data_IF_342910031917
#
_entry.id   IF_342910031917
#
_cell.length_a   1.000
_cell.length_b   1.000
_cell.length_c   1.000
_cell.angle_alpha   90.00
_cell.angle_beta   90.00
_cell.angle_gamma   90.00
#
_symmetry.space_group_name_H-M   'P 1'
#
loop_
_entity.id
_entity.type
_entity.pdbx_description
1 polymer ?
#
# COMPACT_ATOMS: atom_id res chain seq x y z
N UNK A 1 36.70 -13.04 12.87
CA UNK A 1 37.73 -12.72 11.46
C UNK A 1 37.26 -11.17 12.03
N UNK A 2 38.56 -10.49 11.79
CA UNK A 2 38.13 -9.06 12.10
C UNK A 2 37.83 -7.95 11.11
N UNK A 3 37.06 -7.42 10.67
CA UNK A 3 36.85 -6.38 9.92
C UNK A 3 37.23 -5.11 10.37
N UNK A 4 38.92 -4.42 9.90
CA UNK A 4 39.49 -3.65 10.26
C UNK A 4 38.29 -1.83 10.75
N UNK A 5 38.82 -1.30 11.44
CA UNK A 5 38.35 -0.17 11.87
C UNK A 5 37.83 0.82 10.79
N UNK A 6 38.88 0.65 9.58
CA UNK A 6 38.74 1.60 7.91
C UNK A 6 37.58 0.87 7.27
N UNK A 7 37.59 -0.18 7.24
CA UNK A 7 36.94 -1.07 6.57
C UNK A 7 35.12 -0.64 7.57
N UNK A 8 34.96 -0.91 8.70
CA UNK A 8 33.63 -0.32 9.06
C UNK A 8 33.21 1.00 8.67
N UNK A 9 34.18 1.73 8.88
CA UNK A 9 33.99 3.45 8.37
C UNK A 9 33.54 3.41 6.90
N UNK A 10 34.16 3.07 6.15
CA UNK A 10 33.66 2.89 4.71
C UNK A 10 32.42 2.12 4.07
N UNK A 11 32.66 0.62 4.50
CA UNK A 11 30.97 0.20 4.24
C UNK A 11 30.00 1.40 4.87
N UNK A 12 30.22 2.03 6.54
CA UNK A 12 29.26 2.65 6.59
C UNK A 12 28.72 3.69 5.91
N UNK A 13 30.05 4.74 5.45
CA UNK A 13 29.87 6.20 4.78
C UNK A 13 29.16 5.60 3.32
N UNK A 14 29.56 4.43 2.82
CA UNK A 14 29.41 3.92 1.33
C UNK A 14 27.53 3.38 1.74
N UNK A 15 26.91 3.09 2.70
CA UNK A 15 25.70 2.38 3.35
C UNK A 15 24.60 3.77 2.99
N UNK A 16 25.64 5.27 3.46
CA UNK A 16 24.79 6.09 4.22
C UNK A 16 24.62 6.70 2.62
N UNK A 17 25.40 7.11 1.85
CA UNK A 17 25.29 7.83 0.73
C UNK A 17 24.94 6.75 -0.55
N UNK A 18 24.78 5.77 -0.24
CA UNK A 18 23.70 4.50 -0.96
C UNK A 18 22.32 4.67 -0.89
N UNK A 19 21.90 4.84 0.57
CA UNK A 19 20.63 4.92 0.82
C UNK A 19 20.04 6.55 0.44
N UNK A 20 21.04 7.59 0.48
CA UNK A 20 20.55 9.02 -0.35
C UNK A 20 20.47 9.10 -1.82
N UNK A 21 21.57 8.76 -2.08
CA UNK A 21 21.39 8.02 -4.00
C UNK A 21 20.29 7.17 -4.29
N UNK A 22 20.17 6.15 -3.41
CA UNK A 22 18.15 5.46 -3.95
C UNK A 22 17.19 6.10 -3.75
N UNK A 23 17.12 7.44 -2.67
CA UNK A 23 16.29 8.03 -2.73
C UNK A 23 16.43 9.05 -4.16
N UNK A 24 17.53 9.70 -4.45
CA UNK A 24 18.21 10.44 -5.70
C UNK A 24 17.31 9.52 -7.02
N UNK A 25 17.93 8.45 -6.92
CA UNK A 25 17.69 7.72 -8.18
C UNK A 25 15.77 7.42 -8.19
N UNK A 26 15.16 7.50 -7.19
CA UNK A 26 13.69 6.95 -7.31
C UNK A 26 13.12 8.67 -7.92
N UNK A 27 13.46 9.62 -7.77
CA UNK A 27 13.17 10.43 -8.19
C UNK A 27 13.40 11.01 -9.55
N UNK A 28 14.57 10.81 -10.10
CA UNK A 28 15.10 11.18 -11.15
C UNK A 28 14.11 9.66 -11.92
N UNK A 29 14.38 8.57 -11.95
CA UNK A 29 13.43 7.61 -12.43
C UNK A 29 12.35 7.64 -12.46
N UNK A 30 11.22 8.05 -11.40
CA UNK A 30 10.03 8.33 -11.43
C UNK A 30 9.11 8.64 -12.56
N UNK A 31 9.50 9.70 -13.07
CA UNK A 31 9.18 10.10 -14.37
C UNK A 31 9.38 9.41 -15.53
N UNK A 32 10.29 8.63 -15.55
CA UNK A 32 10.72 7.31 -16.75
C UNK A 32 9.57 6.23 -15.96
N UNK A 33 8.99 5.60 -15.02
CA UNK A 33 7.99 5.06 -15.11
C UNK A 33 6.96 5.05 -15.41
N UNK A 34 6.42 6.46 -15.09
CA UNK A 34 4.67 6.79 -15.70
C UNK A 34 5.00 7.00 -17.32
N UNK A 35 5.57 7.04 -18.06
CA UNK A 35 6.01 7.03 -19.48
C UNK A 35 6.19 5.93 -20.56
N UNK A 36 5.81 4.79 -19.72
CA UNK A 36 5.97 3.60 -20.92
C UNK A 36 4.27 2.30 -21.09
N UNK A 37 4.76 1.50 -22.04
CA UNK A 37 3.36 1.38 -22.74
C UNK A 37 2.97 0.09 -21.75
N UNK A 38 1.29 -0.57 -22.27
CA UNK A 38 0.49 -1.32 -21.78
C UNK A 38 1.13 -2.85 -21.42
N UNK A 39 2.27 -3.33 -22.43
CA UNK A 39 2.72 -5.05 -22.00
C UNK A 39 3.61 -5.18 -20.71
N UNK A 40 4.25 -3.98 -20.58
CA UNK A 40 5.37 -3.60 -19.14
C UNK A 40 4.71 -4.13 -17.99
N UNK A 41 3.70 -3.17 -17.78
CA UNK A 41 3.07 -2.94 -16.76
C UNK A 41 2.86 -3.89 -15.11
N UNK A 42 2.77 -5.37 -15.79
CA UNK A 42 2.87 -6.62 -14.72
C UNK A 42 4.39 -6.62 -14.26
N UNK A 43 5.33 -6.08 -14.82
CA UNK A 43 6.89 -6.43 -14.42
C UNK A 43 7.59 -5.29 -13.67
N UNK A 44 6.65 -3.91 -14.14
CA UNK A 44 6.70 -3.00 -13.71
C UNK A 44 6.26 -2.18 -12.43
N UNK A 45 4.90 -3.15 -11.69
CA UNK A 45 5.24 -2.77 -10.14
C UNK A 45 6.13 -3.73 -9.24
N UNK A 46 6.51 -5.26 -10.03
CA UNK A 46 7.55 -5.66 -9.12
C UNK A 46 8.84 -5.17 -9.15
N UNK A 47 9.65 -4.63 -10.15
CA UNK A 47 11.04 -4.25 -10.17
C UNK A 47 11.75 -3.23 -9.31
N UNK A 48 10.23 -1.88 -9.26
CA UNK A 48 10.87 -0.86 -8.62
C UNK A 48 10.13 -0.74 -7.02
N UNK A 49 9.70 -1.77 -6.83
CA UNK A 49 9.12 -2.04 -5.64
C UNK A 49 10.61 -3.85 -5.07
N UNK A 50 10.77 -4.49 -5.68
CA UNK A 50 11.76 -4.95 -4.81
C UNK A 50 13.24 -3.74 -4.75
N UNK A 51 13.51 -3.34 -5.96
CA UNK A 51 14.47 -2.04 -5.69
C UNK A 51 14.48 -1.09 -4.45
N UNK A 52 13.01 -0.98 -4.48
CA UNK A 52 12.69 -0.36 -2.99
C UNK A 52 12.59 -1.35 -1.92
N UNK A 53 12.46 -2.59 -1.83
CA UNK A 53 12.66 -3.65 -0.68
C UNK A 53 13.86 -4.05 -0.60
N UNK A 54 14.83 -3.45 -1.19
CA UNK A 54 16.52 -4.18 -1.33
C UNK A 54 17.54 -2.75 -0.81
N UNK A 55 16.76 -1.56 -1.18
CA UNK A 55 17.23 -0.59 -0.70
C UNK A 55 16.43 -0.03 0.94
N UNK A 56 15.62 -0.74 1.09
CA UNK A 56 15.26 -0.98 2.63
C UNK A 56 15.98 -1.90 3.55
N UNK A 57 16.10 -3.06 2.82
CA UNK A 57 17.19 -3.93 3.33
C UNK A 57 18.95 -3.02 3.50
N UNK A 58 19.05 -3.05 2.69
CA UNK A 58 20.23 -2.55 2.83
C UNK A 58 20.71 -1.08 4.14
N UNK A 59 19.67 -0.53 4.17
CA UNK A 59 19.43 0.77 5.30
C UNK A 59 19.18 -0.16 6.68
N UNK A 60 18.53 -1.17 6.65
CA UNK A 60 18.49 -2.13 8.17
C UNK A 60 20.30 -2.66 8.16
N UNK A 61 21.02 -3.00 7.15
CA UNK A 61 22.12 -3.70 7.32
C UNK A 61 23.38 -2.54 7.74
N UNK A 62 22.79 -1.66 7.07
CA UNK A 62 23.49 0.12 7.57
C UNK A 62 22.84 0.15 9.34
N UNK A 63 22.21 0.38 9.68
CA UNK A 63 21.65 0.44 10.88
C UNK A 63 22.19 -0.47 11.90
N UNK A 64 21.97 -1.97 11.44
CA UNK A 64 22.76 -2.65 12.65
C UNK A 64 24.27 -2.66 12.42
N UNK A 65 24.56 -1.82 11.80
CA UNK A 65 26.22 -1.81 11.41
C UNK A 65 26.70 -1.12 12.57
N UNK A 66 25.66 0.02 12.76
CA UNK A 66 25.70 0.97 14.37
C UNK A 66 26.14 0.22 15.66
N UNK A 67 25.44 -0.92 15.23
CA UNK A 67 25.12 -1.49 16.86
C UNK A 67 26.23 -2.76 17.21
N UNK A 68 26.49 -2.82 18.47
CA UNK A 68 26.17 -2.11 19.84
C UNK A 68 26.70 -0.18 20.02
N UNK A 69 27.43 0.06 19.33
CA UNK A 69 27.86 0.90 19.78
C UNK A 69 27.76 2.46 19.58
N UNK A 70 26.53 2.65 18.59
CA UNK A 70 25.78 3.94 18.10
C UNK A 70 24.75 3.66 17.83
N UNK A 71 23.45 3.17 19.37
CA UNK A 71 22.48 2.95 18.89
C UNK A 71 21.07 4.00 19.02
N UNK A 72 22.16 5.42 18.93
CA UNK A 72 20.78 6.54 18.66
C UNK A 72 20.92 6.75 17.50
N UNK A 73 22.03 6.14 17.12
CA UNK A 73 22.00 6.41 14.73
C UNK A 73 21.61 5.49 13.86
N UNK A 74 21.52 4.01 14.75
CA UNK A 74 20.78 2.95 14.31
C UNK A 74 19.07 3.71 14.11
N UNK A 75 19.06 4.02 15.37
CA UNK A 75 17.43 4.60 15.76
C UNK A 75 16.63 5.49 14.77
N UNK A 76 17.67 7.18 14.44
CA UNK A 76 16.77 7.74 13.84
C UNK A 76 16.96 7.48 12.28
N UNK A 77 18.24 6.65 11.84
CA UNK A 77 18.10 6.18 10.58
C UNK A 77 16.77 5.22 10.03
N UNK A 78 16.06 4.33 11.02
CA UNK A 78 15.58 3.38 10.94
C UNK A 78 13.85 4.39 10.86
N UNK A 79 14.06 5.49 11.45
CA UNK A 79 12.39 5.81 12.07
C UNK A 79 12.42 6.79 11.07
N UNK A 80 13.76 7.45 10.36
CA UNK A 80 13.67 8.60 9.24
C UNK A 80 12.85 7.26 7.85
N UNK A 81 13.63 6.56 7.78
CA UNK A 81 12.43 5.49 6.57
C UNK A 81 11.24 4.64 6.78
N UNK A 82 11.14 5.30 8.49
CA UNK A 82 8.98 4.70 8.83
C UNK A 82 9.01 6.16 8.54
N UNK A 83 9.27 7.27 8.62
CA UNK A 83 8.34 8.83 8.20
C UNK A 83 8.40 8.82 7.09
N UNK A 84 9.21 8.50 5.65
CA UNK A 84 9.16 8.35 4.64
C UNK A 84 8.05 7.82 4.02
N UNK A 85 8.18 6.20 4.69
CA UNK A 85 6.51 5.65 4.19
C UNK A 85 5.66 6.40 4.27
N UNK A 86 5.51 6.78 6.17
CA UNK A 86 4.04 6.72 6.73
C UNK A 86 3.65 8.34 6.17
N UNK A 87 4.70 9.21 5.24
CA UNK A 87 4.49 10.42 4.80
C UNK A 87 4.07 10.36 3.36
N UNK A 88 4.59 9.11 2.78
CA UNK A 88 3.44 8.48 1.53
C UNK A 88 4.64 9.05 0.49
N UNK A 89 6.24 8.48 0.76
CA UNK A 89 7.57 9.13 -0.11
C UNK A 89 7.11 7.63 -1.25
N UNK A 90 6.42 6.81 -1.47
CA UNK A 90 6.44 5.61 -2.03
C UNK A 90 4.76 5.91 -2.50
N UNK A 91 4.62 6.67 -3.23
CA UNK A 91 3.39 6.48 -4.22
C UNK A 91 3.73 5.72 -5.49
N UNK A 92 2.72 4.71 -5.55
CA UNK A 92 2.37 4.31 -6.87
C UNK A 92 2.15 5.08 -7.96
N UNK A 93 2.56 5.60 -9.24
CA UNK A 93 2.36 5.78 -10.27
C UNK A 93 0.98 6.06 -10.87
N UNK A 94 0.18 7.36 -10.95
CA UNK A 94 -1.66 7.34 -10.77
C UNK A 94 -2.16 6.88 -12.26
N UNK A 95 -0.78 6.32 -13.25
CA UNK A 95 -1.44 5.71 -14.68
C UNK A 95 -1.95 4.33 -14.29
N UNK A 96 -2.69 3.54 -15.00
CA UNK A 96 -2.89 2.80 -15.10
C UNK A 96 -3.47 1.77 -14.01
N UNK A 97 -4.53 2.98 -13.18
CA UNK A 97 -5.15 2.67 -11.94
C UNK A 97 -5.77 1.16 -11.59
N UNK A 98 -6.46 0.53 -12.32
CA UNK A 98 -7.30 -0.41 -13.08
C UNK A 98 -6.12 -1.63 -12.67
N UNK A 99 -5.01 -2.00 -13.82
CA UNK A 99 -4.34 -2.64 -14.32
C UNK A 99 -3.30 -2.69 -13.29
N UNK A 100 -2.59 -1.94 -12.01
CA UNK A 100 -2.24 -1.84 -11.23
C UNK A 100 -2.59 -2.46 -10.00
N UNK A 101 -3.97 -2.24 -9.85
CA UNK A 101 -4.44 -2.23 -8.45
C UNK A 101 -4.55 -3.69 -7.59
N UNK A 102 -4.38 -5.00 -8.56
CA UNK A 102 -3.85 -6.13 -7.72
C UNK A 102 -2.38 -5.92 -7.00
N UNK A 103 -1.40 -4.96 -8.41
CA UNK A 103 0.05 -5.34 -7.33
C UNK A 103 -0.41 -4.10 -6.39
N UNK A 104 -1.15 -3.42 -5.76
CA UNK A 104 -1.40 -2.40 -4.86
C UNK A 104 -1.73 -3.07 -3.50
N UNK A 105 -2.74 -3.69 -4.03
CA UNK A 105 -3.64 -4.65 -3.28
C UNK A 105 -2.49 -5.68 -2.29
N UNK A 106 -1.37 -6.04 -3.26
CA UNK A 106 -0.60 -7.10 -2.61
C UNK A 106 0.72 -6.76 -1.66
N UNK A 107 1.15 -5.37 -2.43
CA UNK A 107 2.50 -4.87 -1.64
C UNK A 107 2.04 -4.30 -0.59
N UNK A 108 0.69 -2.93 -0.75
CA UNK A 108 0.22 -1.82 0.43
C UNK A 108 0.62 -2.52 2.02
N UNK A 109 -0.14 -4.13 1.74
CA UNK A 109 0.11 -4.47 3.33
C UNK A 109 1.55 -5.12 3.84
N UNK A 110 2.60 -5.64 2.95
CA UNK A 110 3.55 -5.85 2.84
C UNK A 110 4.21 -4.48 3.31
N UNK A 111 4.38 -3.65 2.70
CA UNK A 111 4.94 -2.19 3.02
C UNK A 111 5.13 -1.88 3.93
N UNK A 112 3.99 -1.49 4.72
CA UNK A 112 3.07 -0.95 5.71
C UNK A 112 3.73 -1.74 7.10
N UNK A 113 3.68 -2.98 7.06
CA UNK A 113 4.40 -4.00 8.09
C UNK A 113 5.82 -4.31 7.98
N UNK A 114 6.27 -3.87 6.98
CA UNK A 114 7.56 -3.43 7.04
C UNK A 114 8.13 -1.94 7.21
N UNK A 115 7.33 -1.34 7.24
CA UNK A 115 7.49 0.03 7.67
C UNK A 115 7.21 -0.20 9.23
N UNK A 116 6.07 -0.39 9.78
CA UNK A 116 5.88 -0.85 11.33
C UNK A 116 7.14 -1.31 12.16
N UNK A 117 8.02 -2.42 11.20
CA UNK A 117 8.87 -2.71 11.99
C UNK A 117 10.06 -2.18 11.66
N UNK A 118 9.97 -1.03 10.95
CA UNK A 118 11.87 -0.29 10.80
C UNK A 118 10.93 1.05 12.11
N UNK A 119 9.85 1.47 12.10
CA UNK A 119 9.42 2.44 13.24
C UNK A 119 9.82 1.81 14.52
N UNK A 120 8.96 0.43 14.84
CA UNK A 120 9.52 0.11 15.88
C UNK A 120 10.57 -0.54 16.55
N UNK A 121 11.56 -1.51 15.46
CA UNK A 121 13.27 -1.34 15.52
C UNK A 121 14.40 -0.03 16.08
N UNK A 122 13.57 1.21 15.46
CA UNK A 122 13.83 2.49 15.91
C UNK A 122 13.89 2.92 16.61
N UNK A 123 12.70 2.82 17.05
CA UNK A 123 11.97 3.14 19.03
C UNK A 123 12.75 2.08 19.88
N UNK A 124 13.26 0.70 19.17
CA UNK A 124 14.13 0.25 20.29
C UNK A 124 15.59 0.96 20.37
N UNK A 125 15.95 1.14 19.29
CA UNK A 125 17.38 1.52 19.05
C UNK A 125 17.03 2.57 19.88
N UNK A 126 16.37 4.11 19.89
CA UNK A 126 16.39 5.14 20.80
C UNK A 126 16.16 4.52 22.04
N UNK A 127 15.02 3.69 22.93
CA UNK A 127 15.14 3.35 24.49
C UNK A 127 16.35 2.51 24.67
N UNK A 128 17.25 2.28 23.64
CA UNK A 128 18.56 1.80 24.06
C UNK A 128 19.67 2.24 24.24
N UNK A 129 19.41 3.96 23.94
CA UNK A 129 20.11 4.89 24.16
C UNK A 129 20.33 5.69 25.65
N UNK A 130 19.28 5.41 26.29
CA UNK A 130 18.93 6.03 27.27
C UNK A 130 19.53 5.49 28.68
N UNK A 131 19.52 6.37 29.44
CA UNK A 131 20.61 6.14 30.86
C UNK A 131 19.77 4.81 31.62
N UNK A 132 19.99 3.63 31.10
CA UNK A 132 19.26 2.33 32.21
C UNK A 132 20.39 1.70 33.54
N UNK A 133 19.80 1.53 34.05
CA UNK A 133 21.08 0.82 35.20
C UNK A 133 21.57 0.05 34.45
N UNK A 134 22.62 -1.19 34.74
CA UNK A 134 23.27 -2.16 33.82
C UNK A 134 22.75 -3.24 34.58
N UNK A 135 22.02 -3.03 35.75
CA UNK A 135 21.24 -4.55 36.40
C UNK A 135 19.76 -4.38 35.78
N UNK A 136 19.26 -3.88 35.49
CA UNK A 136 18.19 -3.43 34.17
C UNK A 136 17.75 -3.52 32.84
N UNK A 137 19.53 -3.34 32.27
CA UNK A 137 19.38 -3.38 30.79
C UNK A 137 18.67 -4.56 29.94
N UNK A 138 19.11 -5.23 30.44
CA UNK A 138 18.86 -6.88 29.80
C UNK A 138 17.18 -7.18 30.06
N UNK A 139 16.47 -6.76 31.21
CA UNK A 139 15.32 -6.74 31.51
C UNK A 139 14.38 -6.10 30.45
N UNK A 140 15.11 -4.83 30.19
CA UNK A 140 14.39 -3.33 29.66
C UNK A 140 13.95 -3.85 27.96
N UNK A 141 15.36 -4.50 27.93
CA UNK A 141 15.81 -4.66 26.06
C UNK A 141 15.24 -5.80 25.82
N UNK A 142 14.68 -7.01 26.76
CA UNK A 142 13.65 -8.04 26.34
C UNK A 142 12.77 -7.71 25.83
N UNK A 143 11.63 -6.59 27.10
CA UNK A 143 10.51 -6.52 27.21
C UNK A 143 10.22 -5.43 26.03
N UNK A 144 11.42 -4.77 26.02
CA UNK A 144 11.09 -4.15 24.23
C UNK A 144 11.31 -4.83 23.15
N UNK A 145 11.56 -6.01 22.99
CA UNK A 145 11.44 -6.49 22.02
C UNK A 145 10.51 -7.65 22.05
N UNK A 146 9.96 -8.34 23.25
CA UNK A 146 8.29 -8.48 23.21
C UNK A 146 7.53 -7.56 22.74
N UNK A 147 7.72 -6.21 23.15
CA UNK A 147 6.70 -5.32 22.80
C UNK A 147 6.28 -5.06 21.07
N UNK A 148 7.47 -4.78 20.76
CA UNK A 148 7.79 -5.23 19.12
C UNK A 148 7.20 -5.83 18.14
N UNK A 149 7.37 -6.92 19.10
CA UNK A 149 7.24 -8.62 18.67
C UNK A 149 5.02 -8.59 19.05
N UNK A 150 4.90 -8.48 19.52
CA UNK A 150 3.68 -8.31 19.68
C UNK A 150 2.65 -7.26 19.14
N UNK A 151 3.53 -6.07 19.27
CA UNK A 151 2.67 -4.62 18.08
C UNK A 151 2.84 -5.05 16.51
N UNK A 152 4.15 -5.45 16.53
CA UNK A 152 4.30 -6.14 14.80
C UNK A 152 3.41 -7.00 14.53
N UNK A 153 3.13 -8.29 15.02
CA UNK A 153 2.60 -9.27 14.88
C UNK A 153 1.15 -9.02 14.81
N UNK A 154 0.32 -8.57 16.14
CA UNK A 154 -0.86 -7.88 15.68
C UNK A 154 -1.14 -6.89 14.81
N UNK A 155 -0.33 -6.53 14.52
CA UNK A 155 -0.97 -5.26 13.50
C UNK A 155 -0.84 -5.70 12.17
N UNK A 156 0.56 -6.74 11.93
CA UNK A 156 0.59 -7.48 10.55
C UNK A 156 -1.02 -8.07 10.18
N UNK A 157 -1.56 -8.96 10.97
CA UNK A 157 -2.68 -10.04 11.04
C UNK A 157 -3.76 -8.90 10.45
N UNK A 158 -4.21 -7.63 12.00
CA UNK A 158 -5.00 -6.91 10.93
C UNK A 158 -4.55 -6.39 9.56
N UNK A 159 -3.97 -5.78 9.39
CA UNK A 159 -3.63 -5.53 7.89
C UNK A 159 -3.64 -6.03 6.90
N UNK A 160 -3.62 -7.18 6.86
CA UNK A 160 -3.34 -8.47 5.99
C UNK A 160 -5.26 -8.72 6.14
N UNK A 161 -5.71 -8.95 6.85
CA UNK A 161 -7.24 -9.14 7.61
C UNK A 161 -7.94 -8.23 6.38
N UNK A 162 -7.51 -6.78 6.74
CA UNK A 162 -8.29 -5.18 6.42
C UNK A 162 -8.29 -5.55 4.99
N UNK A 163 -6.85 -5.72 4.19
CA UNK A 163 -6.79 -6.23 2.91
C UNK A 163 -7.84 -7.35 2.03
N UNK A 164 -7.68 -8.47 2.73
CA UNK A 164 -8.88 -9.25 2.18
C UNK A 164 -9.81 -9.13 2.44
N UNK A 165 -10.71 -8.30 3.63
CA UNK A 165 -12.21 -8.16 3.96
C UNK A 165 -12.56 -7.05 2.78
N UNK A 166 -11.49 -5.72 2.57
CA UNK A 166 -11.69 -4.56 1.49
C UNK A 166 -11.65 -5.15 0.29
N UNK A 167 -10.87 -6.01 -0.57
CA UNK A 167 -11.03 -6.71 -1.84
C UNK A 167 -12.23 -7.59 -1.90
N UNK A 168 -12.88 -8.16 -0.93
CA UNK A 168 -14.16 -8.97 -0.87
C UNK A 168 -14.97 -7.87 -0.75
N UNK A 169 -15.03 -7.22 -0.26
CA UNK A 169 -16.28 -5.75 -0.59
C UNK A 169 -15.81 -5.18 -1.54
N UNK A 170 -14.71 -4.86 -1.92
CA UNK A 170 -15.12 -4.25 -3.57
C UNK A 170 -15.58 -5.16 -4.81
N UNK A 171 -15.47 -6.23 -4.54
CA UNK A 171 -15.69 -7.54 -5.56
C UNK A 171 -17.04 -7.72 -5.26
N UNK A 172 -17.73 -7.88 -4.33
CA UNK A 172 -18.98 -8.12 -4.44
C UNK A 172 -19.70 -6.64 -4.37
N UNK A 173 -19.61 -5.45 -3.90
CA UNK A 173 -19.53 -3.79 -4.50
C UNK A 173 -19.96 -3.75 -5.92
N UNK A 174 -18.79 -3.83 -6.64
CA UNK A 174 -18.58 -3.89 -7.86
C UNK A 174 -19.76 -4.63 -8.65
N UNK A 175 -19.76 -6.27 -8.54
CA UNK A 175 -20.29 -7.00 -8.72
C UNK A 175 -22.26 -6.83 -8.56
N UNK A 176 -22.44 -5.95 -7.43
CA UNK A 176 -23.88 -5.75 -7.43
C UNK A 176 -23.81 -4.11 -8.39
N UNK A 177 -22.80 -3.32 -8.47
CA UNK A 177 -23.35 -1.99 -9.74
C UNK A 177 -23.45 -2.88 -10.80
N UNK A 178 -22.68 -4.23 -11.23
CA UNK A 178 -22.72 -4.32 -12.56
C UNK A 178 -24.10 -5.26 -13.39
N UNK A 179 -24.79 -5.86 -12.01
CA UNK A 179 -25.61 -6.46 -11.82
C UNK A 179 -27.05 -5.55 -11.56
N UNK A 180 -27.39 -4.38 -11.18
CA UNK A 180 -28.01 -3.02 -11.39
C UNK A 180 -28.36 -2.38 -12.46
N UNK A 181 -26.88 -2.37 -13.04
CA UNK A 181 -26.81 -1.73 -14.31
C UNK A 181 -27.72 -2.39 -15.86
N UNK A 182 -26.95 -4.15 -15.35
CA UNK A 182 -27.86 -5.20 -16.19
C UNK A 182 -28.98 -5.08 -16.00
N UNK A 183 -29.75 -5.09 -15.17
CA UNK A 183 -31.04 -5.06 -14.59
C UNK A 183 -31.82 -4.08 -15.27
N UNK A 184 -31.11 -2.84 -15.27
CA UNK A 184 -31.57 -1.15 -15.81
C UNK A 184 -31.85 -1.06 -17.12
N UNK A 185 -30.86 -1.88 -17.74
CA UNK A 185 -30.61 -1.87 -19.59
C UNK A 185 -31.77 -3.18 -19.45
N UNK A 186 -32.24 -4.07 -19.19
CA UNK A 186 -33.32 -4.57 -19.19
C UNK A 186 -34.72 -4.75 -18.50
N UNK A 187 -35.24 -3.44 -17.97
CA UNK A 187 -36.13 -2.94 -17.04
C UNK A 187 -37.07 -2.77 -18.58
N UNK A 188 -38.48 -2.65 -18.23
CA UNK A 188 -39.01 -1.51 -18.93
C UNK A 188 -39.46 -0.38 -18.28
N UNK A 189 -40.19 0.18 -19.22
CA UNK A 189 -39.75 1.67 -18.99
C UNK A 189 -40.09 2.31 -17.10
N UNK A 190 -41.96 1.39 -17.06
CA UNK A 190 -42.34 1.62 -15.74
C UNK A 190 -41.52 1.05 -14.48
N UNK A 191 -40.34 0.31 -14.44
CA UNK A 191 -39.42 0.02 -13.55
C UNK A 191 -38.45 0.77 -13.61
N UNK A 192 -37.83 1.76 -14.36
CA UNK A 192 -36.92 2.25 -14.67
C UNK A 192 -36.37 3.22 -13.65
N UNK A 193 -37.26 3.79 -13.17
CA UNK A 193 -37.35 4.80 -11.73
C UNK A 193 -36.58 4.17 -11.00
N UNK A 194 -37.24 3.26 -10.29
CA UNK A 194 -36.85 2.21 -9.36
C UNK A 194 -35.58 1.50 -9.32
N UNK A 195 -34.96 1.14 -10.84
CA UNK A 195 -33.91 0.29 -11.14
C UNK A 195 -33.08 1.41 -11.06
N UNK A 196 -33.05 2.62 -11.09
CA UNK A 196 -31.89 3.73 -11.30
C UNK A 196 -31.52 3.92 -10.06
N UNK A 197 -32.64 3.84 -9.08
CA UNK A 197 -32.36 4.49 -7.74
C UNK A 197 -30.88 3.20 -7.37
N UNK A 198 -31.91 2.35 -7.50
CA UNK A 198 -31.11 0.87 -7.19
C UNK A 198 -29.74 0.88 -7.65
N UNK A 199 -29.16 1.65 -8.70
CA UNK A 199 -28.14 1.41 -9.18
C UNK A 199 -27.36 2.39 -8.92
N UNK A 200 -28.03 3.33 -8.31
CA UNK A 200 -27.11 4.86 -7.72
C UNK A 200 -26.60 4.53 -6.37
N UNK A 201 -27.54 4.05 -5.62
CA UNK A 201 -27.24 3.29 -4.44
C UNK A 201 -26.02 2.68 -4.66
N UNK A 202 -26.28 1.33 -5.50
CA UNK A 202 -25.07 0.52 -5.54
C UNK A 202 -23.71 1.44 -6.14
N UNK A 203 -23.60 2.38 -6.47
CA UNK A 203 -22.73 3.06 -7.13
C UNK A 203 -21.86 3.61 -6.20
N UNK A 204 -23.11 4.01 -5.31
CA UNK A 204 -22.65 5.27 -3.71
C UNK A 204 -22.12 4.22 -3.10
N UNK A 205 -22.48 3.21 -2.89
CA UNK A 205 -21.83 1.86 -1.69
C UNK A 205 -20.17 1.79 -2.12
N UNK A 206 -20.16 1.36 -3.62
CA UNK A 206 -18.92 1.05 -4.24
C UNK A 206 -18.03 2.32 -4.53
N UNK A 207 -18.28 3.60 -4.41
CA UNK A 207 -17.89 4.85 -4.41
C UNK A 207 -17.32 5.13 -2.91
N UNK A 208 -17.87 4.80 -1.90
CA UNK A 208 -17.51 4.52 -0.28
C UNK A 208 -16.35 3.95 0.18
N UNK A 209 -16.65 2.55 -0.90
CA UNK A 209 -15.19 1.80 -0.33
C UNK A 209 -14.16 1.76 -1.21
N UNK A 210 -14.61 2.20 -2.39
CA UNK A 210 -13.17 2.77 -3.23
C UNK A 210 -12.32 4.20 -2.60
N UNK A 211 -13.03 4.92 -1.34
CA UNK A 211 -12.80 5.89 -1.09
C UNK A 211 -11.64 5.61 0.39
N UNK A 212 -11.77 4.15 0.39
CA UNK A 212 -10.90 3.59 1.68
C UNK A 212 -9.27 3.72 1.43
N UNK A 213 -8.68 3.32 2.39
CA UNK A 213 -6.65 3.27 2.18
C UNK A 213 -7.02 1.42 2.16
N UNK A 214 -6.19 1.14 1.67
CA UNK A 214 -5.90 -0.69 1.64
C UNK A 214 -5.63 -0.90 2.68
N UNK A 215 -4.23 -0.47 3.53
CA UNK A 215 -3.99 -1.07 4.89
C UNK A 215 -3.77 0.06 6.07
N UNK A 216 -4.75 0.91 5.93
CA UNK A 216 -4.23 1.58 7.47
C UNK A 216 -5.94 1.92 7.98
N UNK A 217 -6.44 2.27 6.96
CA UNK A 217 -7.98 2.43 7.26
C UNK A 217 -8.42 4.04 7.58
N UNK A 218 -7.40 4.83 8.04
CA UNK A 218 -7.17 6.40 8.37
C UNK A 218 -6.79 6.79 7.17
N UNK A 219 -7.66 8.16 7.73
CA UNK A 219 -7.80 9.19 5.94
C UNK A 219 -6.91 9.91 5.53
N UNK A 220 -5.68 10.04 6.86
CA UNK A 220 -4.90 11.16 6.75
C UNK A 220 -3.54 9.89 5.63
N UNK A 221 -3.36 8.60 6.07
CA UNK A 221 -2.23 8.06 5.68
C UNK A 221 -2.36 6.86 5.03
N UNK A 222 -1.51 6.14 4.00
CA UNK A 222 -1.54 5.31 3.40
C UNK A 222 -2.28 5.30 1.53
N UNK A 223 -2.57 4.42 0.95
CA UNK A 223 -2.30 3.83 -0.52
C UNK A 223 -4.07 3.65 -0.58
N UNK A 224 -4.22 4.79 -1.53
CA UNK A 224 -5.82 4.54 -1.68
C UNK A 224 -6.12 3.45 -2.86
N UNK A 225 -7.27 2.79 -3.32
CA UNK A 225 -7.49 1.72 -3.55
C UNK A 225 -7.40 1.83 -5.24
N UNK A 226 -7.82 2.98 -5.77
CA UNK A 226 -8.00 3.85 -7.37
C UNK A 226 -6.91 5.04 -7.13
N UNK A 227 -6.15 6.38 -7.33
CA UNK A 227 -5.96 7.44 -7.75
C UNK A 227 -7.50 8.63 -7.50
N UNK A 228 -7.68 9.24 -6.90
CA UNK A 228 -8.75 10.38 -7.24
C UNK A 228 -9.13 10.66 -9.02
N UNK A 229 -8.59 10.47 -9.85
CA UNK A 229 -8.69 10.97 -11.12
C UNK A 229 -9.60 9.86 -11.76
N UNK A 230 -8.69 8.60 -11.41
CA UNK A 230 -9.43 7.31 -11.98
C UNK A 230 -10.89 6.50 -11.02
N UNK A 231 -11.01 7.50 -10.25
CA UNK A 231 -12.02 6.93 -9.18
C UNK A 231 -13.11 7.91 -9.95
N UNK A 232 -12.76 9.23 -10.61
CA UNK A 232 -13.68 10.16 -11.29
C UNK A 232 -14.67 9.63 -12.52
N UNK A 233 -13.22 9.06 -12.88
CA UNK A 233 -13.11 8.70 -14.67
C UNK A 233 -14.02 7.63 -14.28
N UNK A 234 -13.87 6.56 -13.54
CA UNK A 234 -15.16 6.00 -13.27
C UNK A 234 -16.94 6.26 -12.57
N UNK A 235 -16.68 7.28 -12.01
CA UNK A 235 -17.97 7.92 -11.91
C UNK A 235 -18.66 8.25 -13.07
N UNK A 236 -17.68 8.62 -13.16
CA UNK A 236 -18.52 9.77 -14.77
C UNK A 236 -19.39 8.43 -15.88
N UNK A 237 -18.62 7.20 -16.10
CA UNK A 237 -18.65 6.22 -16.79
C UNK A 237 -20.04 5.73 -16.09
N UNK A 238 -20.08 5.21 -14.97
CA UNK A 238 -21.26 4.39 -14.55
C UNK A 238 -22.41 5.66 -14.28
N UNK A 239 -22.47 7.02 -13.89
CA UNK A 239 -23.50 7.58 -14.15
C UNK A 239 -24.13 7.89 -15.69
N UNK A 240 -23.24 8.13 -16.43
CA UNK A 240 -23.70 8.03 -17.97
C UNK A 240 -24.88 6.37 -18.12
N UNK A 241 -23.99 5.61 -17.66
CA UNK A 241 -24.60 4.19 -17.95
C UNK A 241 -26.15 4.18 -17.32
N UNK A 242 -25.96 4.58 -15.78
CA UNK A 242 -27.54 4.98 -15.43
C UNK A 242 -28.30 6.06 -16.40
N UNK A 243 -27.78 6.94 -16.54
CA UNK A 243 -28.69 7.84 -17.43
C UNK A 243 -28.95 7.10 -18.51
N UNK A 244 -28.01 6.33 -19.58
CA UNK A 244 -28.47 6.34 -20.57
C UNK A 244 -28.30 4.62 -20.68
N UNK A 245 -29.19 3.87 -19.81
CA UNK A 245 -29.50 2.76 -20.24
C UNK A 245 -29.40 1.94 -21.75
N UNK A 246 -28.02 0.72 -21.60
CA UNK A 246 -27.82 0.14 -22.87
C UNK A 246 -27.29 0.67 -23.95
N UNK A 247 -26.76 1.79 -23.52
CA UNK A 247 -25.83 2.78 -24.67
C UNK A 247 -24.32 1.79 -24.00
N UNK A 248 -23.07 2.54 -25.31
CA UNK A 248 -21.58 2.01 -25.54
C UNK A 248 -21.53 2.35 -23.58
N UNK A 249 -21.89 3.19 -22.75
CA UNK A 249 -21.03 3.22 -21.83
C UNK A 249 -21.19 2.65 -20.69
N UNK A 250 -22.56 1.46 -20.65
CA UNK A 250 -22.43 0.25 -20.21
C UNK A 250 -21.46 -0.57 -19.91
N UNK A 251 -21.52 -1.18 -21.22
CA UNK A 251 -20.82 -1.92 -21.32
C UNK A 251 -19.01 -1.43 -20.89
N UNK A 252 -18.85 -0.18 -21.44
CA UNK A 252 -17.26 0.79 -21.10
C UNK A 252 -17.58 0.45 -19.04
N UNK A 253 -18.70 0.93 -18.44
CA UNK A 253 -18.83 0.43 -16.75
C UNK A 253 -18.59 -0.60 -16.77
N UNK A 254 -19.07 -1.62 -17.26
CA UNK A 254 -18.83 -3.28 -16.95
C UNK A 254 -17.31 -3.52 -17.21
N UNK A 255 -16.42 -3.52 -18.57
CA UNK A 255 -15.66 -3.44 -18.65
C UNK A 255 -14.52 -2.80 -17.12
N UNK A 256 -14.62 -1.84 -16.91
CA UNK A 256 -13.48 -1.22 -15.69
C UNK A 256 -13.96 -1.71 -14.62
N UNK A 257 -15.62 -2.15 -14.06
CA UNK A 257 -15.87 -3.00 -12.68
C UNK A 257 -15.03 -4.38 -12.95
N UNK A 258 -15.24 -5.06 -14.38
CA UNK A 258 -15.00 -6.41 -14.06
C UNK A 258 -13.18 -5.94 -14.60
N UNK A 259 -12.36 -5.50 -14.44
CA UNK A 259 -11.09 -5.21 -14.24
C UNK A 259 -11.21 -5.14 -12.79
N UNK A 260 -11.69 -4.18 -12.20
CA UNK A 260 -11.61 -3.87 -10.19
C UNK A 260 -11.69 -5.48 -10.06
N UNK A 261 -12.91 -5.79 -10.13
CA UNK A 261 -13.27 -7.58 -9.82
C UNK A 261 -11.89 -8.21 -9.37
N UNK A 262 -11.75 -8.34 -11.27
CA UNK A 262 -10.84 -9.70 -11.40
C UNK A 262 -9.33 -9.25 -10.89
N UNK A 263 -8.93 -7.81 -10.02
CA UNK A 263 -7.53 -7.80 -9.16
C UNK A 263 -8.26 -8.42 -8.27
N UNK A 264 -9.16 -8.36 -7.55
CA UNK A 264 -9.85 -8.32 -6.31
C UNK A 264 -9.87 -10.18 -6.15
N UNK A 265 -9.90 -10.36 -7.36
CA UNK A 265 -10.53 -12.22 -7.13
C UNK A 265 -9.48 -12.93 -6.22
N UNK A 266 -8.30 -13.08 -6.34
CA UNK A 266 -7.37 -13.74 -5.78
C UNK A 266 -7.08 -13.77 -3.72
N UNK A 267 -7.93 -12.70 -3.43
CA UNK A 267 -7.89 -11.97 -2.18
C UNK A 267 -9.01 -11.96 -1.57
N UNK A 268 -10.33 -12.56 -2.50
CA UNK A 268 -11.43 -12.90 -2.16
C UNK A 268 -11.09 -14.33 -0.33
N UNK A 269 -11.87 -13.59 0.52
CA UNK A 269 -12.55 -14.42 1.52
C UNK A 269 -13.37 -14.85 1.58
N UNK A 270 -13.76 -16.13 1.03
CA UNK A 270 -14.94 -17.06 1.64
C UNK A 270 -15.52 -17.15 2.98
N UNK A 271 -14.91 -16.59 3.76
CA UNK A 271 -15.09 -16.98 5.21
C UNK A 271 -15.04 -15.76 6.09
N UNK A 272 -14.88 -14.74 5.62
CA UNK A 272 -14.97 -13.31 6.28
C UNK A 272 -16.76 -12.84 6.12
#
# INVERSE_FOLDING_TARGET
MAVGHTSVVLFRNSAVLTAVLLIGAYWVAKPWFVARSERWHRVITFVPMTAYIWAQGLVVVAAASFLPGRPLEAGLALIMIWGFHVGGGVREPTSFAFERLRGRLSWAAALQVTAMVYGTLGAVCLVRSLPVPGRYATAVFATCISVVLGIVGVTSLKVFSRVRKLATELDSRAQKVERCLERLSRSPIAERSQRRDAAEDAWDDLNRTLSNKVETGFHLYGTFVIPSEARKELEAVVQEAIANPGAPPSQEAAAQLGKLRSACSVKIDTLA
#
